data_IF_127082849394
#
_entry.id   IF_127082849394
#
_cell.length_a   1.000
_cell.length_b   1.000
_cell.length_c   1.000
_cell.angle_alpha   90.00
_cell.angle_beta   90.00
_cell.angle_gamma   90.00
#
_symmetry.space_group_name_H-M   'P 1'
#
loop_
_entity.id
_entity.type
_entity.pdbx_description
1 polymer ?
#
# COMPACT_ATOMS: atom_id res chain seq x y z
N UNK A 1 -37.27 -8.01 -23.45
CA UNK A 1 -36.62 -7.87 -21.87
C UNK A 1 -35.52 -8.19 -21.54
N UNK A 2 -34.92 -7.44 -20.51
CA UNK A 2 -34.07 -8.16 -20.09
C UNK A 2 -34.17 -8.70 -18.82
N UNK A 3 -33.70 -9.95 -18.02
CA UNK A 3 -33.67 -10.63 -16.56
C UNK A 3 -32.65 -10.76 -16.24
N UNK A 4 -32.57 -10.45 -14.62
CA UNK A 4 -31.68 -10.67 -13.99
C UNK A 4 -31.98 -12.09 -12.72
N UNK A 5 -30.68 -12.94 -13.60
CA UNK A 5 -30.55 -14.40 -12.83
C UNK A 5 -29.89 -14.32 -11.57
N UNK A 6 -30.62 -15.03 -10.32
CA UNK A 6 -29.79 -14.80 -9.32
C UNK A 6 -28.69 -15.93 -8.50
N UNK A 7 -29.92 -16.93 -9.21
CA UNK A 7 -28.91 -18.52 -8.95
C UNK A 7 -28.88 -19.36 -10.05
N UNK A 8 -27.74 -20.55 -10.22
CA UNK A 8 -27.41 -20.96 -11.66
C UNK A 8 -28.24 -22.19 -11.65
N UNK A 9 -29.61 -22.31 -12.49
CA UNK A 9 -30.65 -23.51 -12.83
C UNK A 9 -30.40 -24.04 -14.53
N UNK A 10 -30.51 -25.33 -14.63
CA UNK A 10 -31.35 -25.86 -15.45
C UNK A 10 -32.13 -25.95 -15.98
N UNK A 11 -32.94 -25.36 -16.62
CA UNK A 11 -34.27 -25.38 -16.87
C UNK A 11 -34.60 -26.71 -18.24
N UNK A 12 -35.03 -27.91 -17.80
CA UNK A 12 -35.74 -29.07 -18.76
C UNK A 12 -36.90 -28.61 -19.21
N UNK A 13 -37.02 -28.87 -20.89
CA UNK A 13 -38.38 -28.44 -21.78
C UNK A 13 -38.99 -29.90 -22.02
N UNK A 14 -40.13 -29.96 -22.15
CA UNK A 14 -41.24 -31.37 -22.34
C UNK A 14 -40.65 -32.26 -23.82
N UNK A 15 -39.96 -31.15 -25.06
CA UNK A 15 -38.97 -31.52 -26.64
C UNK A 15 -37.92 -32.47 -25.97
N UNK A 16 -37.42 -32.49 -24.49
CA UNK A 16 -35.87 -33.12 -24.60
C UNK A 16 -35.03 -31.77 -24.08
N UNK A 17 -35.44 -30.97 -25.17
CA UNK A 17 -34.37 -29.42 -24.94
C UNK A 17 -34.57 -28.77 -23.62
N UNK A 18 -33.11 -28.39 -23.16
CA UNK A 18 -32.97 -27.65 -22.01
C UNK A 18 -31.74 -26.67 -22.27
N UNK A 19 -32.43 -24.97 -21.33
CA UNK A 19 -31.81 -24.09 -21.12
C UNK A 19 -31.27 -24.11 -19.55
N UNK A 20 -29.27 -23.74 -19.88
CA UNK A 20 -29.06 -23.54 -18.31
C UNK A 20 -29.45 -21.72 -18.57
N UNK A 21 -29.86 -21.12 -17.22
CA UNK A 21 -29.43 -19.66 -16.60
C UNK A 21 -28.33 -19.98 -15.56
N UNK A 22 -27.75 -18.96 -16.58
CA UNK A 22 -26.48 -18.57 -15.50
C UNK A 22 -26.75 -17.12 -14.64
N UNK A 23 -26.22 -17.02 -13.67
CA UNK A 23 -26.24 -15.84 -12.95
C UNK A 23 -25.64 -14.63 -13.57
N UNK A 24 -26.44 -13.51 -13.58
CA UNK A 24 -26.08 -12.26 -14.25
C UNK A 24 -27.38 -11.54 -14.98
N UNK A 25 -27.02 -11.04 -15.52
CA UNK A 25 -28.13 -10.61 -16.81
C UNK A 25 -28.04 -10.83 -18.10
N UNK A 26 -29.50 -11.89 -18.06
CA UNK A 26 -29.70 -11.72 -19.98
C UNK A 26 -30.64 -11.48 -20.54
N UNK A 27 -31.00 -11.71 -21.97
CA UNK A 27 -31.83 -11.87 -22.72
C UNK A 27 -32.11 -13.24 -23.16
N UNK A 28 -33.50 -13.53 -22.57
CA UNK A 28 -34.41 -14.79 -22.66
C UNK A 28 -35.38 -14.79 -23.63
N UNK A 29 -35.41 -16.06 -24.37
CA UNK A 29 -36.31 -16.45 -25.66
C UNK A 29 -37.94 -16.30 -25.05
N UNK A 30 -39.02 -15.96 -25.28
CA UNK A 30 -40.35 -16.14 -24.85
C UNK A 30 -40.74 -17.48 -24.06
N UNK A 31 -40.44 -18.49 -24.51
CA UNK A 31 -40.44 -19.76 -24.26
C UNK A 31 -39.91 -20.22 -22.88
N UNK A 32 -38.34 -19.92 -22.63
CA UNK A 32 -37.73 -19.69 -21.52
C UNK A 32 -38.32 -19.19 -20.58
N UNK A 33 -38.97 -17.62 -20.61
CA UNK A 33 -39.64 -16.93 -20.07
C UNK A 33 -40.67 -17.49 -19.09
N UNK A 34 -41.37 -18.30 -20.14
CA UNK A 34 -42.82 -18.84 -19.80
C UNK A 34 -42.53 -20.19 -19.14
N UNK A 35 -41.35 -20.87 -19.42
CA UNK A 35 -41.56 -21.91 -18.44
C UNK A 35 -41.23 -21.52 -16.57
N UNK A 36 -41.70 -22.64 -16.08
CA UNK A 36 -42.92 -22.69 -14.67
C UNK A 36 -41.80 -22.11 -13.56
N UNK A 37 -40.33 -22.85 -13.88
CA UNK A 37 -38.95 -22.41 -13.10
C UNK A 37 -38.41 -21.42 -13.19
N UNK A 38 -38.66 -20.74 -13.95
CA UNK A 38 -38.02 -19.35 -14.89
C UNK A 38 -38.06 -18.17 -13.73
N UNK A 39 -39.33 -18.07 -12.93
CA UNK A 39 -39.63 -16.83 -12.12
C UNK A 39 -38.75 -17.32 -10.64
N UNK A 40 -38.47 -18.46 -10.61
CA UNK A 40 -37.65 -18.82 -9.17
C UNK A 40 -36.09 -18.54 -8.99
N UNK A 41 -35.80 -18.36 -10.77
CA UNK A 41 -34.50 -17.93 -11.00
C UNK A 41 -33.57 -16.74 -11.52
N UNK A 42 -34.98 -16.10 -11.90
CA UNK A 42 -34.59 -15.09 -12.88
C UNK A 42 -35.86 -14.10 -12.61
N UNK A 43 -35.44 -12.52 -12.51
CA UNK A 43 -36.41 -12.20 -11.99
C UNK A 43 -36.73 -10.54 -13.56
N UNK A 44 -37.70 -10.17 -14.19
CA UNK A 44 -37.24 -9.14 -14.94
C UNK A 44 -36.87 -8.05 -14.57
N UNK A 45 -35.99 -7.08 -15.39
CA UNK A 45 -35.53 -5.49 -15.26
C UNK A 45 -35.28 -4.74 -16.04
N UNK A 46 -36.07 -3.47 -15.16
CA UNK A 46 -36.28 -2.67 -16.19
C UNK A 46 -35.18 -1.74 -17.11
N UNK A 47 -35.09 -1.20 -17.90
CA UNK A 47 -34.12 -0.34 -18.32
C UNK A 47 -33.69 0.76 -17.52
N UNK A 48 -34.32 1.24 -16.38
CA UNK A 48 -33.92 2.18 -15.46
C UNK A 48 -33.41 1.61 -14.36
N UNK A 49 -34.12 0.30 -13.70
CA UNK A 49 -33.37 -0.51 -12.86
C UNK A 49 -31.83 -0.92 -13.37
N UNK A 50 -32.05 -0.97 -14.60
CA UNK A 50 -30.55 -1.43 -15.22
C UNK A 50 -29.71 0.02 -15.07
N UNK A 51 -30.18 1.15 -15.17
CA UNK A 51 -29.22 2.13 -15.08
C UNK A 51 -28.98 2.54 -14.09
N UNK A 52 -30.02 2.46 -12.71
CA UNK A 52 -29.26 2.66 -11.58
C UNK A 52 -28.37 1.82 -11.10
N UNK A 53 -28.70 0.78 -11.56
CA UNK A 53 -27.59 -0.25 -10.71
C UNK A 53 -25.91 0.23 -11.79
N UNK A 54 -26.05 0.55 -13.06
CA UNK A 54 -25.40 1.37 -13.55
C UNK A 54 -24.58 2.13 -13.11
N UNK A 55 -25.24 2.62 -11.58
CA UNK A 55 -23.90 3.52 -10.59
C UNK A 55 -22.40 3.55 -11.00
N UNK A 56 -21.82 4.00 -12.28
CA UNK A 56 -20.82 3.50 -12.75
C UNK A 56 -20.20 5.15 -12.33
N UNK A 57 -21.08 6.30 -12.76
CA UNK A 57 -20.77 7.61 -11.96
C UNK A 57 -20.11 7.81 -10.34
N UNK A 58 -21.14 6.86 -9.44
CA UNK A 58 -20.25 6.83 -8.10
C UNK A 58 -19.67 5.80 -8.12
N UNK A 59 -19.08 5.05 -8.86
CA UNK A 59 -17.88 4.13 -9.01
C UNK A 59 -16.78 4.71 -9.06
N UNK A 60 -16.95 5.75 -10.24
CA UNK A 60 -16.17 5.86 -11.27
C UNK A 60 -15.66 7.08 -10.39
N UNK A 61 -16.11 8.21 -9.43
CA UNK A 61 -15.91 8.88 -9.05
C UNK A 61 -15.18 8.33 -7.49
N UNK A 62 -15.51 7.05 -6.88
CA UNK A 62 -14.91 6.25 -6.05
C UNK A 62 -13.51 5.85 -6.66
N UNK A 63 -13.18 5.54 -7.66
CA UNK A 63 -12.24 4.82 -8.30
C UNK A 63 -11.17 6.33 -8.71
N UNK A 64 -11.42 7.17 -8.83
CA UNK A 64 -10.73 8.89 -9.21
C UNK A 64 -10.36 9.20 -7.80
N UNK A 65 -10.97 9.62 -6.55
CA UNK A 65 -10.79 9.75 -4.77
C UNK A 65 -9.77 9.15 -4.52
N UNK A 66 -10.39 7.55 -5.00
CA UNK A 66 -8.99 6.14 -4.54
C UNK A 66 -7.62 6.20 -5.10
N UNK A 67 -7.83 6.95 -6.74
CA UNK A 67 -6.88 7.04 -7.17
C UNK A 67 -5.88 8.37 -6.65
N UNK A 68 -6.40 9.74 -6.78
CA UNK A 68 -6.01 10.57 -5.84
C UNK A 68 -5.25 10.48 -4.51
N UNK A 69 -5.70 9.53 -3.47
CA UNK A 69 -5.26 9.29 -2.56
C UNK A 69 -3.87 8.52 -2.54
N UNK A 70 -4.18 7.56 -3.56
CA UNK A 70 -2.93 7.01 -3.90
C UNK A 70 -1.85 7.74 -4.35
N UNK A 71 -1.87 8.72 -5.35
CA UNK A 71 -1.05 9.84 -5.84
C UNK A 71 -0.17 10.17 -4.21
N UNK A 72 -0.93 10.76 -3.85
CA UNK A 72 -0.77 11.46 -2.36
C UNK A 72 -0.11 10.71 -1.72
N UNK A 73 -0.18 9.65 -1.24
CA UNK A 73 0.42 8.55 -0.37
C UNK A 73 2.06 8.21 -1.31
N UNK A 74 2.03 7.95 -2.32
CA UNK A 74 2.70 8.08 -2.89
C UNK A 74 4.02 9.28 -2.73
N UNK A 75 3.74 10.12 -3.22
CA UNK A 75 4.60 11.54 -2.99
C UNK A 75 4.73 11.54 -1.55
N UNK A 76 3.94 11.58 -0.04
CA UNK A 76 4.22 11.62 0.85
C UNK A 76 5.37 10.36 1.13
N UNK A 77 5.36 9.32 0.98
CA UNK A 77 6.09 8.03 0.94
C UNK A 77 7.82 8.46 0.48
N UNK A 78 7.67 9.16 -1.15
CA UNK A 78 9.28 9.64 -1.51
C UNK A 78 9.27 11.07 -0.70
N UNK A 79 8.86 11.71 -0.52
CA UNK A 79 9.75 12.36 0.32
C UNK A 79 10.17 12.30 1.98
N UNK A 80 9.06 11.79 2.47
CA UNK A 80 10.15 10.47 3.53
C UNK A 80 10.73 10.15 3.32
N UNK A 81 11.15 9.09 2.20
CA UNK A 81 12.43 8.32 2.02
C UNK A 81 13.40 9.64 1.92
N UNK A 82 13.39 10.76 1.31
CA UNK A 82 14.31 11.77 0.66
C UNK A 82 15.17 11.93 2.16
N UNK A 83 13.72 12.79 2.82
CA UNK A 83 14.32 12.80 4.57
C UNK A 83 15.06 12.26 5.44
N UNK A 84 14.84 10.73 5.09
CA UNK A 84 15.68 9.75 5.91
C UNK A 84 16.68 9.50 5.07
N UNK A 85 16.82 9.80 4.01
CA UNK A 85 18.51 9.58 2.98
C UNK A 85 19.39 10.52 3.46
N UNK A 86 18.79 11.84 4.02
CA UNK A 86 19.10 13.12 4.03
C UNK A 86 19.84 13.49 5.80
N UNK A 87 18.95 12.60 6.38
CA UNK A 87 19.28 12.51 8.18
C UNK A 87 20.84 11.46 8.45
N UNK A 88 20.55 10.18 7.82
CA UNK A 88 21.63 9.31 7.42
C UNK A 88 22.74 10.20 6.74
N UNK A 89 22.70 10.47 6.10
CA UNK A 89 24.28 11.57 5.62
C UNK A 89 24.49 12.63 6.76
N UNK A 90 23.59 13.35 7.16
CA UNK A 90 24.04 14.02 8.74
C UNK A 90 24.59 13.08 9.67
N UNK A 91 24.20 11.41 10.09
CA UNK A 91 24.98 10.96 10.77
C UNK A 91 26.12 10.41 10.82
N UNK A 92 25.97 10.32 9.02
CA UNK A 92 27.75 9.59 8.96
C UNK A 92 28.65 10.78 9.15
N UNK A 93 28.37 11.82 8.55
CA UNK A 93 29.01 13.32 9.08
C UNK A 93 29.28 13.43 10.20
N UNK A 94 28.45 13.25 10.97
CA UNK A 94 28.63 13.36 12.81
C UNK A 94 29.26 12.41 13.20
N UNK A 95 29.46 11.10 12.73
CA UNK A 95 30.25 9.90 13.42
C UNK A 95 31.10 10.15 12.87
N UNK A 96 31.80 10.93 11.71
CA UNK A 96 33.11 10.64 11.03
C UNK A 96 34.07 12.15 11.86
N UNK A 97 32.51 13.09 12.37
CA UNK A 97 33.13 14.20 12.94
C UNK A 97 33.72 13.82 14.65
N UNK A 98 33.19 12.86 14.99
CA UNK A 98 33.24 12.32 16.28
C UNK A 98 34.39 11.28 16.54
N UNK A 99 34.52 11.13 15.75
CA UNK A 99 35.91 10.11 15.31
C UNK A 99 37.01 11.29 15.09
N UNK A 100 37.19 11.66 14.49
CA UNK A 100 38.52 12.91 14.23
C UNK A 100 38.53 13.63 15.79
N UNK A 101 37.49 14.08 16.63
CA UNK A 101 37.54 14.71 17.57
C UNK A 101 38.23 13.57 18.98
N UNK A 102 37.41 12.14 18.85
CA UNK A 102 38.30 11.06 19.67
C UNK A 102 39.51 11.21 19.63
N UNK A 103 40.17 11.01 18.16
CA UNK A 103 41.70 11.09 17.88
C UNK A 103 42.32 11.77 18.85
N UNK A 104 42.10 13.55 18.22
CA UNK A 104 42.63 14.42 18.69
C UNK A 104 42.34 14.69 20.29
N UNK A 105 41.68 13.94 20.84
CA UNK A 105 41.50 14.08 22.70
C UNK A 105 42.89 12.76 23.11
N UNK A 106 43.10 11.56 22.50
CA UNK A 106 43.64 10.59 22.59
C UNK A 106 45.29 11.25 22.91
N UNK A 107 45.57 12.24 21.34
CA UNK A 107 47.07 12.43 21.14
C UNK A 107 47.37 13.81 22.25
N UNK A 108 46.34 14.40 22.44
CA UNK A 108 46.34 15.17 23.40
C UNK A 108 46.90 14.74 24.59
N UNK A 109 46.43 13.61 25.47
CA UNK A 109 46.55 12.74 26.20
C UNK A 109 47.47 12.36 26.31
N UNK A 110 47.86 11.63 25.36
CA UNK A 110 49.51 11.35 25.33
C UNK A 110 50.53 12.54 25.38
N UNK A 111 49.95 13.33 24.91
CA UNK A 111 51.11 14.74 25.12
C UNK A 111 50.83 14.95 26.46
N UNK A 112 49.83 15.19 27.42
CA UNK A 112 50.18 15.67 28.38
C UNK A 112 50.53 14.64 29.79
N UNK A 113 50.39 13.32 29.14
CA UNK A 113 51.48 12.03 29.98
C UNK A 113 52.38 12.07 29.97
N UNK A 114 53.11 12.83 28.61
CA UNK A 114 54.87 12.75 28.05
C UNK A 114 55.22 13.59 29.01
N UNK A 115 54.67 15.13 29.07
CA UNK A 115 55.44 16.28 29.20
C UNK A 115 54.91 15.94 31.10
N UNK A 116 54.03 15.78 31.48
CA UNK A 116 54.22 15.37 32.74
C UNK A 116 55.28 14.21 33.44
N UNK A 117 55.82 13.36 32.62
CA UNK A 117 56.58 12.19 33.27
C UNK A 117 58.24 12.77 32.75
N UNK A 118 58.16 13.88 31.71
CA UNK A 118 59.54 14.34 31.63
C UNK A 118 59.81 15.67 32.71
N UNK A 119 58.61 16.13 33.18
CA UNK A 119 58.75 17.36 34.23
C UNK A 119 59.34 16.66 35.52
N UNK A 120 58.49 15.22 36.11
CA UNK A 120 58.87 14.78 37.29
C UNK A 120 60.54 14.14 37.08
N UNK A 121 61.36 14.11 36.15
CA UNK A 121 62.30 13.69 35.85
C UNK A 121 63.36 14.64 36.07
N UNK A 122 63.05 16.14 35.85
CA UNK A 122 63.58 17.42 36.31
C UNK A 122 63.25 17.23 37.41
N UNK A 123 62.55 17.12 38.57
CA UNK A 123 62.94 17.55 39.82
C UNK A 123 63.74 16.93 40.26
N UNK A 124 65.12 17.84 40.66
CA UNK A 124 65.98 16.83 41.49
C UNK A 124 65.34 15.98 42.95
N UNK A 125 66.11 15.02 43.05
CA UNK A 125 65.13 14.49 44.76
C UNK A 125 66.79 15.52 45.57
N UNK A 126 66.21 16.58 45.62
CA UNK A 126 67.29 16.98 47.07
C UNK A 126 66.50 17.09 48.31
N UNK A 127 66.48 16.08 48.77
CA UNK A 127 66.00 16.06 50.51
C UNK A 127 66.13 14.76 51.03
N UNK A 128 67.68 13.80 51.64
CA UNK A 128 68.00 13.71 52.56
C UNK A 128 69.36 13.51 53.15
#
# INVERSE_FOLDING_TARGET
MKYLVTSGAVLRFTDGSHVELKPGVHSFEKRVTEHWAFNAHAQAITEDELKQSQGSEDLTLKVSGLETTITGLQQQLDEKAATIDDQLKQIEEKDSTITGLQQQLGELTEKLTTQEAGNAKKQPSANK
#
